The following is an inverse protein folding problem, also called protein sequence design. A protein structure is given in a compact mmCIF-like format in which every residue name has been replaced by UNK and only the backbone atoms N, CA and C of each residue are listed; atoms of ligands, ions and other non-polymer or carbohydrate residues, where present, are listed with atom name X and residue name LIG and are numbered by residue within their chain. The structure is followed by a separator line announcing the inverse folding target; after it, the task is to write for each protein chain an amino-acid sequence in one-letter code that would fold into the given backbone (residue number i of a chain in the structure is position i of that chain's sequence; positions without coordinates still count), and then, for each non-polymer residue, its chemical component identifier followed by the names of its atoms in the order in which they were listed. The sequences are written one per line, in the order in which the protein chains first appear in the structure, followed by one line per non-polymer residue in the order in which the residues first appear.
data_IF_776861872793
#
_entry.id   IF_776861872793
#
_cell.length_a   1.000
_cell.length_b   1.000
_cell.length_c   1.000
_cell.angle_alpha   90.00
_cell.angle_beta   90.00
_cell.angle_gamma   90.00
#
_symmetry.space_group_name_H-M   'P 1'
#
loop_
_entity.id
_entity.type
_entity.pdbx_description
1 polymer ?
#
# COMPACT_ATOMS: atom_id res chain seq x y z
N UNK A 1 -46.41 13.13 -54.51
CA UNK A 1 -46.00 14.48 -54.42
C UNK A 1 -44.73 14.73 -53.78
N UNK A 2 -44.04 14.34 -53.72
CA UNK A 2 -42.68 15.37 -52.95
C UNK A 2 -41.83 14.68 -51.83
N UNK A 3 -41.41 13.60 -52.13
CA UNK A 3 -39.75 14.38 -51.92
C UNK A 3 -39.28 14.85 -50.23
N UNK A 4 -38.74 13.90 -49.67
CA UNK A 4 -37.36 14.19 -49.87
C UNK A 4 -36.51 12.65 -49.04
N UNK A 5 -35.62 12.43 -49.59
CA UNK A 5 -34.38 11.46 -49.27
C UNK A 5 -33.51 12.71 -48.28
N UNK A 6 -33.16 12.19 -47.48
CA UNK A 6 -32.08 13.06 -46.53
C UNK A 6 -31.06 11.39 -46.32
N UNK A 7 -30.15 11.91 -46.78
CA UNK A 7 -29.04 10.67 -46.26
C UNK A 7 -27.98 11.22 -45.47
N UNK A 8 -27.74 10.98 -44.57
CA UNK A 8 -26.80 10.67 -43.69
C UNK A 8 -26.32 9.03 -42.51
N UNK A 9 -25.58 8.46 -43.15
CA UNK A 9 -25.25 7.22 -42.74
C UNK A 9 -24.19 7.86 -41.72
N UNK A 10 -23.56 8.12 -40.16
CA UNK A 10 -22.96 7.90 -39.71
C UNK A 10 -22.61 6.57 -38.69
N UNK A 11 -21.76 5.71 -39.27
CA UNK A 11 -20.58 5.05 -38.76
C UNK A 11 -21.27 4.21 -37.34
N UNK A 12 -21.58 3.07 -37.21
CA UNK A 12 -21.21 2.77 -35.56
C UNK A 12 -20.09 2.61 -35.77
N UNK A 13 -19.38 3.08 -34.64
CA UNK A 13 -17.63 2.91 -33.81
C UNK A 13 -18.59 2.51 -32.66
N UNK A 14 -17.59 0.91 -32.99
CA UNK A 14 -17.66 0.02 -31.34
C UNK A 14 -16.54 0.91 -30.64
N UNK A 15 -17.42 1.36 -29.81
CA UNK A 15 -16.52 1.63 -27.99
C UNK A 15 -15.10 0.89 -27.70
N UNK A 16 -13.92 1.80 -28.19
CA UNK A 16 -12.70 0.90 -27.53
C UNK A 16 -13.07 1.71 -25.81
N UNK A 17 -13.11 0.66 -25.40
CA UNK A 17 -13.07 -0.49 -24.18
C UNK A 17 -11.68 -0.33 -23.96
N UNK A 18 -10.63 -0.50 -24.35
CA UNK A 18 -8.90 -0.93 -24.60
C UNK A 18 -8.43 0.11 -23.82
N UNK A 19 -8.94 1.72 -23.51
CA UNK A 19 -8.03 2.80 -22.72
C UNK A 19 -8.37 3.24 -21.70
N UNK A 20 -8.58 2.00 -21.12
CA UNK A 20 -8.83 2.28 -19.27
C UNK A 20 -8.17 0.77 -18.85
N UNK A 21 -7.32 -0.06 -19.78
CA UNK A 21 -7.05 -1.49 -19.31
C UNK A 21 -5.62 -1.66 -19.12
N UNK A 22 -5.33 -0.30 -18.75
CA UNK A 22 -3.55 -0.16 -18.48
C UNK A 22 -2.65 0.68 -17.97
N UNK A 23 -3.97 0.88 -16.66
CA UNK A 23 -3.07 1.42 -15.34
C UNK A 23 -3.28 1.05 -14.06
N UNK A 24 -3.20 -0.35 -14.15
CA UNK A 24 -2.85 -1.45 -13.10
C UNK A 24 -1.80 -2.50 -13.49
N UNK A 25 -0.88 -2.11 -13.89
CA UNK A 25 0.76 -3.29 -13.55
C UNK A 25 2.11 -2.95 -12.91
N UNK A 26 1.88 -2.07 -12.05
CA UNK A 26 2.95 -1.63 -11.10
C UNK A 26 2.71 -2.42 -9.98
N UNK A 27 2.64 -3.84 -10.18
CA UNK A 27 2.65 -5.27 -8.94
C UNK A 27 4.26 -5.36 -8.78
N UNK A 28 4.69 -4.67 -8.08
CA UNK A 28 5.64 -5.30 -7.79
C UNK A 28 6.08 -6.93 -6.97
N UNK A 29 6.81 -7.52 -7.36
CA UNK A 29 6.82 -8.64 -7.14
C UNK A 29 6.83 -9.02 -5.85
N UNK A 30 7.21 -7.87 -4.76
CA UNK A 30 7.19 -8.08 -3.18
C UNK A 30 5.71 -8.14 -2.85
N UNK A 31 4.72 -7.27 -3.67
CA UNK A 31 3.40 -6.84 -3.58
C UNK A 31 2.57 -8.03 -4.07
N UNK A 32 2.77 -8.70 -5.32
CA UNK A 32 2.57 -10.32 -5.46
C UNK A 32 2.78 -11.34 -4.20
N UNK A 33 3.76 -11.18 -3.52
CA UNK A 33 4.40 -11.89 -2.90
C UNK A 33 2.91 -12.12 -1.52
N UNK A 34 2.91 -10.73 -1.42
CA UNK A 34 2.35 -10.68 -0.19
C UNK A 34 0.85 -10.94 -0.08
N UNK A 35 0.38 -10.54 -1.52
CA UNK A 35 -0.93 -10.88 -2.47
C UNK A 35 -1.34 -12.31 -2.40
N UNK A 36 -0.57 -13.34 -2.85
CA UNK A 36 -0.52 -14.72 -2.37
C UNK A 36 -0.76 -15.32 -1.54
N UNK A 37 0.05 -14.53 -0.18
CA UNK A 37 0.17 -15.30 1.07
C UNK A 37 -0.78 -15.22 1.22
N UNK A 38 -1.91 -13.69 1.20
CA UNK A 38 -3.29 -13.53 1.91
C UNK A 38 -4.42 -14.30 1.29
N UNK A 39 -4.27 -14.42 -0.05
CA UNK A 39 -5.20 -15.45 -1.29
C UNK A 39 -5.30 -16.72 -1.05
N UNK A 40 -4.31 -17.30 -0.11
CA UNK A 40 -3.73 -18.49 0.36
C UNK A 40 -4.03 -19.13 2.27
N UNK A 41 -3.92 -17.89 2.81
CA UNK A 41 -4.17 -17.29 4.13
C UNK A 41 -4.84 -16.03 4.67
N UNK A 42 -6.36 -16.69 4.64
CA UNK A 42 -7.54 -15.70 4.65
C UNK A 42 -6.75 -14.63 5.96
N UNK A 43 -7.15 -13.74 5.85
CA UNK A 43 -6.97 -12.78 7.09
C UNK A 43 -7.94 -12.89 7.68
N UNK A 44 -7.39 -12.67 8.98
CA UNK A 44 -8.76 -13.06 10.38
C UNK A 44 -8.75 -11.37 11.08
N UNK A 45 -7.96 -10.49 10.50
CA UNK A 45 -8.39 -9.25 10.62
C UNK A 45 -9.62 -8.05 9.75
N UNK A 46 -9.80 -7.10 10.11
CA UNK A 46 -10.72 -6.27 9.42
C UNK A 46 -10.08 -5.89 7.97
N UNK A 47 -10.85 -5.81 7.10
CA UNK A 47 -10.62 -5.12 5.93
C UNK A 47 -10.32 -3.42 6.18
N UNK A 48 -8.65 -3.28 5.24
CA UNK A 48 -8.09 -1.64 5.66
C UNK A 48 -7.83 -1.51 4.56
N UNK A 49 -7.49 -0.18 3.93
CA UNK A 49 -7.14 0.46 2.82
C UNK A 49 -6.59 1.89 3.34
N UNK A 50 -5.18 1.63 2.54
CA UNK A 50 -4.24 3.30 2.96
C UNK A 50 -5.16 3.97 2.30
N UNK A 51 -5.24 5.12 2.68
CA UNK A 51 -6.44 5.99 2.40
C UNK A 51 -5.42 7.67 2.03
N UNK A 52 -5.54 8.21 0.70
CA UNK A 52 -4.65 9.26 0.70
C UNK A 52 -4.85 10.59 0.95
N UNK A 53 -5.45 10.59 1.93
CA UNK A 53 -6.55 11.57 2.41
C UNK A 53 -5.11 12.60 3.29
N UNK A 54 -4.29 13.24 2.59
CA UNK A 54 -3.57 14.29 3.23
C UNK A 54 -2.37 13.40 4.21
N UNK A 55 -1.15 13.32 3.93
CA UNK A 55 0.14 13.08 4.77
C UNK A 55 0.74 14.35 5.55
N UNK A 56 1.17 14.25 6.46
CA UNK A 56 2.44 15.34 6.98
C UNK A 56 3.73 14.01 7.63
N UNK A 57 4.60 14.58 6.65
CA UNK A 57 5.78 13.62 6.78
C UNK A 57 6.84 14.34 8.10
N UNK A 58 6.35 15.39 8.31
CA UNK A 58 7.12 16.05 10.31
C UNK A 58 6.48 15.23 11.19
N UNK A 59 4.81 14.99 11.19
CA UNK A 59 4.72 14.27 11.63
C UNK A 59 4.71 12.96 11.91
N UNK A 60 4.69 12.38 10.83
CA UNK A 60 5.19 10.79 10.72
C UNK A 60 6.62 10.33 11.10
N UNK A 61 7.62 11.66 11.04
CA UNK A 61 8.82 11.46 11.72
C UNK A 61 8.82 11.61 13.19
N UNK A 62 8.19 12.55 13.57
CA UNK A 62 7.98 12.46 15.17
C UNK A 62 7.55 11.65 15.41
N UNK A 63 6.41 10.87 14.94
CA UNK A 63 5.51 9.52 15.79
C UNK A 63 6.50 8.00 15.04
N UNK A 64 7.25 7.71 14.40
CA UNK A 64 8.44 6.71 14.05
C UNK A 64 9.49 6.75 14.94
N UNK A 65 9.51 8.07 15.56
CA UNK A 65 10.36 8.15 16.63
C UNK A 65 10.08 7.69 18.22
N UNK A 66 8.54 8.67 18.21
CA UNK A 66 8.04 8.18 19.61
C UNK A 66 7.09 6.81 19.90
N UNK A 67 6.73 6.33 18.78
CA UNK A 67 6.11 5.46 19.20
C UNK A 67 7.23 4.30 18.76
N UNK A 68 8.75 4.01 18.48
CA UNK A 68 9.48 3.41 19.31
C UNK A 68 9.63 2.68 17.90
N UNK A 69 9.40 3.35 16.58
CA UNK A 69 10.06 2.27 15.32
C UNK A 69 11.35 2.37 15.08
N UNK A 70 11.84 3.50 15.24
CA UNK A 70 13.41 3.76 14.99
C UNK A 70 13.83 3.04 16.37
N UNK A 71 13.80 2.50 17.17
CA UNK A 71 14.48 1.19 17.97
C UNK A 71 15.03 0.01 17.24
N UNK A 72 13.79 -0.67 16.19
CA UNK A 72 13.84 -1.69 16.01
C UNK A 72 14.12 -1.75 14.68
N UNK A 73 13.61 -0.34 14.07
CA UNK A 73 13.67 -0.38 12.19
C UNK A 73 15.20 0.63 11.89
N UNK A 74 15.52 0.56 10.87
CA UNK A 74 17.26 1.07 10.02
C UNK A 74 15.87 1.99 8.91
N UNK A 75 16.29 3.27 8.63
CA UNK A 75 16.14 3.74 7.29
C UNK A 75 17.04 3.04 5.70
N UNK A 76 18.36 2.43 6.17
CA UNK A 76 18.92 1.71 5.87
C UNK A 76 18.54 0.24 5.31
N UNK A 77 19.02 -0.51 4.46
CA UNK A 77 19.08 -2.03 4.31
C UNK A 77 19.65 -2.92 5.60
N UNK A 78 19.45 -2.17 6.53
CA UNK A 78 20.23 -2.78 8.35
C UNK A 78 19.44 -3.44 9.13
N UNK A 79 19.34 -4.87 9.01
CA UNK A 79 18.88 -5.51 10.24
C UNK A 79 19.15 -4.54 11.75
N UNK A 80 18.50 -3.90 12.43
CA UNK A 80 18.31 -4.40 13.81
C UNK A 80 17.31 -5.08 14.43
N UNK A 81 16.16 -5.07 14.64
CA UNK A 81 15.36 -6.28 15.39
C UNK A 81 14.31 -6.68 13.83
N UNK A 82 13.98 -5.81 13.59
CA UNK A 82 13.36 -5.57 12.47
C UNK A 82 13.97 -5.35 11.26
N UNK A 83 13.42 -5.85 10.25
CA UNK A 83 14.06 -5.21 8.66
C UNK A 83 14.01 -3.82 8.73
N UNK A 84 15.17 -3.66 7.96
CA UNK A 84 15.55 -2.28 7.23
C UNK A 84 14.42 -2.08 6.53
N UNK A 85 14.13 -0.55 6.60
CA UNK A 85 13.14 -0.04 5.17
C UNK A 85 13.82 0.91 4.80
N UNK A 86 14.80 0.83 3.58
CA UNK A 86 15.10 1.18 2.55
C UNK A 86 14.48 0.84 1.20
N UNK A 87 13.90 1.52 0.59
CA UNK A 87 12.81 1.16 -0.54
C UNK A 87 11.51 0.24 -0.53
N UNK A 88 10.90 1.13 0.88
CA UNK A 88 9.62 0.38 1.41
C UNK A 88 8.68 0.37 0.64
N UNK A 89 9.11 1.35 0.25
CA UNK A 89 7.62 1.92 -0.90
C UNK A 89 7.46 0.79 -1.99
N UNK A 90 7.79 0.11 -2.58
CA UNK A 90 8.10 -1.49 -3.20
C UNK A 90 7.31 -2.03 -3.05
N UNK A 91 7.21 -2.28 -1.74
CA UNK A 91 6.21 -3.64 -1.10
C UNK A 91 4.63 -2.92 -1.47
N UNK A 92 4.27 -1.98 -1.72
CA UNK A 92 2.79 -1.11 -1.51
C UNK A 92 2.53 -0.94 -0.35
N UNK A 93 1.42 0.23 -0.56
CA UNK A 93 0.76 0.97 0.94
C UNK A 93 0.10 0.05 1.57
N UNK A 94 -0.85 -0.95 0.95
CA UNK A 94 -1.20 -2.05 2.27
C UNK A 94 -0.42 -2.66 2.74
N UNK A 95 0.51 -3.52 2.01
CA UNK A 95 1.61 -4.60 3.01
C UNK A 95 1.67 -3.25 4.02
N UNK A 96 2.15 -2.30 3.72
CA UNK A 96 3.18 -1.45 4.71
C UNK A 96 2.25 -1.00 6.07
N UNK A 97 0.48 -0.40 5.41
CA UNK A 97 -0.30 -0.14 5.85
C UNK A 97 -0.60 -1.98 7.03
N UNK A 98 -0.87 -3.13 6.67
CA UNK A 98 -1.27 -3.91 7.40
C UNK A 98 -0.06 -4.70 8.20
N UNK A 99 1.10 -4.39 7.66
CA UNK A 99 2.73 -4.61 8.53
C UNK A 99 2.48 -3.58 10.10
N UNK A 100 1.89 -2.59 9.95
CA UNK A 100 1.85 -1.89 11.35
C UNK A 100 0.72 -2.10 12.30
N UNK A 101 -0.34 -2.42 11.40
CA UNK A 101 -1.98 -2.69 12.35
C UNK A 101 -1.70 -4.21 12.95
N UNK A 102 -1.01 -5.43 11.67
CA UNK A 102 -1.17 -6.32 12.49
C UNK A 102 -0.04 -7.37 12.37
N UNK A 103 1.00 -6.83 12.93
CA UNK A 103 2.13 -7.49 12.68
C UNK A 103 2.65 -8.92 12.54
N UNK A 104 1.61 -9.75 13.27
CA UNK A 104 1.29 -11.04 12.87
C UNK A 104 0.55 -11.57 11.98
N UNK A 105 0.32 -10.94 11.30
CA UNK A 105 -0.61 -11.37 9.74
C UNK A 105 0.71 -11.97 8.82
N UNK A 106 1.83 -11.47 8.76
CA UNK A 106 2.94 -11.64 7.63
C UNK A 106 4.46 -11.63 8.22
N UNK A 107 4.73 -12.74 8.59
CA UNK A 107 6.25 -12.82 9.26
C UNK A 107 7.34 -12.37 8.06
N UNK A 108 8.32 -11.74 8.09
CA UNK A 108 8.90 -12.20 6.77
C UNK A 108 10.01 -13.22 7.31
N UNK A 109 10.36 -14.26 6.65
CA UNK A 109 11.43 -15.33 7.19
C UNK A 109 12.58 -14.64 7.27
N UNK A 110 12.89 -15.60 8.26
CA UNK A 110 13.88 -14.66 9.32
C UNK A 110 13.77 -13.81 10.49
N UNK A 111 12.67 -13.74 10.55
CA UNK A 111 12.26 -12.31 11.43
C UNK A 111 11.22 -13.26 12.68
N UNK A 112 11.34 -13.03 13.71
CA UNK A 112 10.58 -13.27 14.78
C UNK A 112 9.39 -12.62 15.05
N UNK A 113 8.64 -13.17 15.57
CA UNK A 113 6.97 -12.38 15.99
C UNK A 113 7.10 -10.84 17.14
N UNK A 114 7.79 -10.12 16.50
CA UNK A 114 8.49 -8.95 17.90
C UNK A 114 7.82 -7.41 17.38
N UNK A 115 7.01 -7.63 16.82
CA UNK A 115 6.57 -6.54 16.25
C UNK A 115 5.11 -5.66 17.65
N UNK A 116 5.20 -4.79 18.46
CA UNK A 116 4.30 -4.58 19.07
C UNK A 116 2.60 -4.73 18.46
N UNK A 117 1.81 -5.75 18.68
CA UNK A 117 0.09 -4.84 18.09
C UNK A 117 -0.34 -3.81 19.05
N UNK A 118 0.10 -3.34 19.48
CA UNK A 118 -0.75 -1.89 20.16
C UNK A 118 -0.53 -0.75 18.96
N UNK A 119 -0.30 -0.92 18.16
CA UNK A 119 -0.35 0.58 16.93
C UNK A 119 -1.14 0.55 16.38
N UNK A 120 -1.84 -0.88 15.76
CA UNK A 120 -3.94 -1.05 15.48
C UNK A 120 -4.52 -0.01 16.36
N UNK A 121 -4.06 0.63 17.74
CA UNK A 121 -5.12 1.25 18.45
C UNK A 121 -4.63 3.04 18.51
N UNK A 122 -3.44 3.01 17.56
CA UNK A 122 -3.10 4.34 17.47
C UNK A 122 -4.00 5.24 16.42
N UNK A 123 -3.91 6.56 16.63
CA UNK A 123 -4.82 7.28 15.10
C UNK A 123 -4.44 7.29 14.15
N UNK A 124 -5.42 6.76 13.22
CA UNK A 124 -5.23 6.05 12.34
C UNK A 124 -4.56 7.17 11.27
N UNK A 125 -4.72 8.70 11.17
CA UNK A 125 -3.62 9.37 10.68
C UNK A 125 -2.14 9.74 11.03
N UNK A 126 -1.90 8.91 12.22
CA UNK A 126 -0.24 9.20 12.94
C UNK A 126 0.24 7.74 12.29
N UNK A 127 -0.43 6.71 11.10
CA UNK A 127 -0.14 5.37 11.04
C UNK A 127 0.08 5.91 9.54
N UNK A 128 -0.92 6.73 9.02
CA UNK A 128 -0.60 7.02 7.64
C UNK A 128 0.75 8.24 7.15
N UNK A 129 0.67 9.22 8.14
CA UNK A 129 1.92 10.29 8.41
C UNK A 129 3.46 9.04 8.33
N UNK A 130 3.17 8.26 9.60
CA UNK A 130 4.48 7.64 8.97
C UNK A 130 5.03 6.65 8.10
N UNK A 131 3.65 6.23 7.40
CA UNK A 131 3.82 5.50 6.17
C UNK A 131 4.39 6.78 5.47
N UNK A 132 3.93 7.52 5.00
CA UNK A 132 4.31 8.57 4.24
C UNK A 132 5.74 9.45 4.88
N UNK A 133 5.74 8.92 5.67
CA UNK A 133 7.71 9.25 5.90
C UNK A 133 8.53 8.11 5.92
N UNK A 134 8.15 6.62 6.09
CA UNK A 134 9.36 5.45 5.45
C UNK A 134 9.19 5.44 4.56
N UNK A 135 8.17 5.88 3.66
CA UNK A 135 8.22 6.38 2.39
C UNK A 135 9.54 6.60 1.54
N UNK A 136 9.79 7.67 2.27
CA UNK A 136 11.15 8.32 1.82
C UNK A 136 12.26 7.74 1.63
N UNK A 137 12.71 6.82 2.49
CA UNK A 137 13.62 6.22 2.28
C UNK A 137 14.02 5.15 1.30
N UNK A 138 15.16 5.59 0.49
CA UNK A 138 15.13 5.44 -0.85
C UNK A 138 17.09 4.57 -0.78
#
# INVERSE_FOLDING_TARGET
MNISKNKYISKIGILPVIVFLFIFLSCSAANEKYDNYIKNNPTKYEEVKFQYNEYDINNGEKKFISLTCSNCHSKENKKIIGPGLKNIYKKGDNYILRSILYPDEYILEGYKNLMPKIYKNENRKDIEDIIAYIKTFK
#
